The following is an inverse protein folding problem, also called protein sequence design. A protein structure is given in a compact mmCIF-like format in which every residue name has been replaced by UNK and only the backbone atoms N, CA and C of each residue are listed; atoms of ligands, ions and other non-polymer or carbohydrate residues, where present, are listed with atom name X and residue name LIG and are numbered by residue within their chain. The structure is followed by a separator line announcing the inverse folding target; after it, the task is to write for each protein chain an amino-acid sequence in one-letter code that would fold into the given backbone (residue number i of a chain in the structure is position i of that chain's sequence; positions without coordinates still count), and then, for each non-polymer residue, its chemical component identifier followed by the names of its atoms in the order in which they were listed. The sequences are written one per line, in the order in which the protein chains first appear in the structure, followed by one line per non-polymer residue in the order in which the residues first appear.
data_IF_660076042848
#
_entry.id   IF_660076042848
#
_cell.length_a   1.000
_cell.length_b   1.000
_cell.length_c   1.000
_cell.angle_alpha   90.00
_cell.angle_beta   90.00
_cell.angle_gamma   90.00
#
_symmetry.space_group_name_H-M   'P 1'
#
loop_
_entity.id
_entity.type
_entity.pdbx_description
1 polymer ?
#
# COMPACT_ATOMS: atom_id res chain seq x y z
N UNK A 1 22.24 -1.09 26.89
CA UNK A 1 21.72 -0.59 26.06
C UNK A 1 21.67 -1.31 24.94
N UNK A 2 21.99 -3.05 24.68
CA UNK A 2 22.01 -3.73 23.94
C UNK A 2 19.94 -4.18 23.78
N UNK A 3 19.91 -4.18 24.91
CA UNK A 3 18.36 -5.01 24.96
C UNK A 3 17.49 -3.93 23.99
N UNK A 4 17.25 -2.15 23.90
CA UNK A 4 16.82 -1.21 23.46
C UNK A 4 17.05 -1.41 21.60
N UNK A 5 18.37 -1.37 21.64
CA UNK A 5 19.06 -1.26 19.77
C UNK A 5 18.19 -2.57 19.69
N UNK A 6 18.07 -4.25 19.84
CA UNK A 6 17.71 -4.89 19.46
C UNK A 6 16.11 -4.85 19.51
N UNK A 7 15.18 -4.23 20.39
CA UNK A 7 13.99 -3.94 20.20
C UNK A 7 13.64 -2.91 19.01
N UNK A 8 14.59 -1.57 19.08
CA UNK A 8 14.62 -0.74 17.44
C UNK A 8 14.58 -1.32 16.48
N UNK A 9 15.16 -2.46 16.14
CA UNK A 9 15.54 -3.12 14.34
C UNK A 9 14.51 -3.86 14.70
N UNK A 10 13.89 -4.74 16.11
CA UNK A 10 12.54 -5.56 16.11
C UNK A 10 11.41 -4.92 15.15
N UNK A 11 11.67 -3.38 15.30
CA UNK A 11 10.69 -2.65 14.92
C UNK A 11 10.46 -2.66 13.09
N UNK A 12 11.82 -2.03 13.07
CA UNK A 12 12.05 -2.03 11.53
C UNK A 12 11.85 -3.08 10.55
N UNK A 13 11.74 -3.92 11.62
CA UNK A 13 11.71 -5.59 11.09
C UNK A 13 10.06 -6.07 10.48
N UNK A 14 9.52 -5.86 12.14
CA UNK A 14 7.74 -5.64 11.66
C UNK A 14 7.76 -4.86 10.71
N UNK A 15 7.68 -3.92 10.16
CA UNK A 15 7.33 -2.96 9.18
C UNK A 15 7.98 -3.31 7.74
N UNK A 16 9.01 -4.02 7.94
CA UNK A 16 9.38 -5.01 6.55
C UNK A 16 9.28 -6.22 6.25
N UNK A 17 8.20 -6.92 7.29
CA UNK A 17 7.70 -7.81 6.97
C UNK A 17 6.45 -7.76 5.92
N UNK A 18 5.80 -5.85 6.14
CA UNK A 18 4.97 -5.97 4.93
C UNK A 18 5.33 -6.56 3.76
N UNK A 19 6.71 -6.17 3.09
CA UNK A 19 7.28 -6.77 1.94
C UNK A 19 6.76 -8.66 1.67
N UNK A 20 7.31 -9.17 2.60
CA UNK A 20 6.86 -10.49 2.84
C UNK A 20 5.43 -10.64 2.60
N UNK A 21 4.35 -10.03 3.14
CA UNK A 21 2.72 -10.37 2.90
C UNK A 21 2.33 -9.82 1.60
N UNK A 22 3.06 -8.40 1.29
CA UNK A 22 2.92 -8.03 -0.24
C UNK A 22 3.46 -9.37 -1.07
N UNK A 23 4.58 -9.86 -1.41
CA UNK A 23 4.87 -11.13 -2.17
C UNK A 23 3.89 -12.05 -1.71
N UNK A 24 3.46 -12.17 -0.68
CA UNK A 24 2.44 -13.53 -0.44
C UNK A 24 1.67 -13.08 -1.24
N UNK A 25 0.77 -12.21 -0.91
CA UNK A 25 -0.59 -11.20 -1.30
C UNK A 25 -0.04 -11.64 -3.24
N UNK A 26 0.83 -11.34 -3.65
CA UNK A 26 1.09 -11.58 -4.90
C UNK A 26 0.59 -13.25 -5.41
N UNK A 27 1.25 -13.48 -4.75
CA UNK A 27 1.28 -15.48 -4.95
C UNK A 27 -0.68 -15.61 -4.69
N UNK A 28 -0.74 -15.36 -4.09
CA UNK A 28 -2.26 -15.60 -3.76
C UNK A 28 -2.99 -15.40 -4.72
N UNK A 29 -3.00 -13.67 -5.58
CA UNK A 29 -3.78 -13.29 -6.01
C UNK A 29 -3.91 -14.35 -7.80
N UNK A 30 -2.28 -14.47 -8.17
CA UNK A 30 -1.89 -15.57 -9.07
C UNK A 30 -2.86 -16.63 -9.49
N UNK A 31 -2.67 -17.32 -7.69
CA UNK A 31 -3.62 -18.44 -7.99
C UNK A 31 -5.07 -18.37 -8.07
N UNK A 32 -5.65 -17.20 -7.98
CA UNK A 32 -7.26 -16.81 -7.81
C UNK A 32 -7.96 -16.82 -6.76
N UNK A 33 -6.94 -16.88 -5.70
CA UNK A 33 -7.36 -16.96 -3.83
C UNK A 33 -7.49 -15.61 -3.27
N UNK A 34 -8.41 -14.90 -3.96
CA UNK A 34 -8.87 -13.59 -3.50
C UNK A 34 -9.10 -13.46 -2.05
N UNK A 35 -10.04 -14.32 -1.53
CA UNK A 35 -10.79 -14.04 -0.20
C UNK A 35 -9.34 -14.04 0.63
N UNK A 36 -8.56 -14.95 0.29
CA UNK A 36 -7.02 -14.86 1.06
C UNK A 36 -5.82 -13.82 1.04
N UNK A 37 -6.25 -12.93 -0.28
CA UNK A 37 -5.26 -11.82 -0.73
C UNK A 37 -5.97 -10.60 -0.03
N UNK A 38 -7.03 -10.91 -0.07
CA UNK A 38 -7.76 -9.66 1.24
C UNK A 38 -7.71 -9.73 2.41
N UNK A 39 -7.45 -10.84 3.36
CA UNK A 39 -7.18 -11.05 4.73
C UNK A 39 -5.49 -10.77 4.75
N UNK A 40 -4.69 -10.94 3.60
CA UNK A 40 -3.07 -10.64 3.96
C UNK A 40 -3.22 -8.63 3.50
N UNK A 41 -3.94 -8.32 2.35
CA UNK A 41 -3.78 -7.00 1.97
C UNK A 41 -4.56 -6.51 3.33
N UNK A 42 -5.13 -6.90 4.55
CA UNK A 42 -5.99 -6.17 6.03
C UNK A 42 -5.08 -6.36 6.51
N UNK A 43 -3.82 -7.44 6.76
CA UNK A 43 -2.63 -7.61 7.85
C UNK A 43 -1.84 -6.53 7.10
N UNK A 44 -1.62 -6.08 6.21
CA UNK A 44 -0.43 -5.23 5.69
C UNK A 44 -1.02 -4.26 6.76
N UNK A 45 -2.37 -3.33 6.33
CA UNK A 45 -3.49 -2.15 6.76
C UNK A 45 -2.50 -2.07 8.33
N UNK A 46 -2.91 -3.70 8.75
CA UNK A 46 -2.40 -3.40 10.57
C UNK A 46 -1.24 -3.50 11.07
N UNK A 47 -0.34 -4.21 10.15
CA UNK A 47 1.00 -3.70 10.33
C UNK A 47 1.24 -2.31 10.11
N UNK A 48 0.72 -1.44 9.24
CA UNK A 48 1.09 0.08 8.96
C UNK A 48 0.39 0.64 9.88
N UNK A 49 -0.84 0.46 10.59
CA UNK A 49 -1.34 1.11 11.29
C UNK A 49 -0.50 1.27 13.12
N UNK A 50 0.18 0.09 13.07
CA UNK A 50 0.63 -0.17 14.65
C UNK A 50 2.10 0.39 14.35
N UNK A 51 3.06 0.03 13.65
CA UNK A 51 4.88 0.44 13.16
C UNK A 51 5.07 1.80 13.69
N UNK A 52 4.00 2.37 13.39
CA UNK A 52 4.86 3.80 13.68
C UNK A 52 4.51 3.87 15.30
N UNK A 53 3.25 3.64 15.90
CA UNK A 53 3.41 3.45 16.92
C UNK A 53 4.58 2.68 17.65
N UNK A 54 4.80 1.41 17.55
CA UNK A 54 6.12 0.68 17.67
C UNK A 54 7.30 1.35 17.85
N UNK A 55 7.59 2.12 16.65
CA UNK A 55 8.36 3.02 16.28
C UNK A 55 8.79 4.31 17.56
N UNK A 56 7.80 5.10 17.78
CA UNK A 56 7.55 5.83 18.41
C UNK A 56 7.93 5.39 20.18
N UNK A 57 7.04 4.07 20.70
CA UNK A 57 6.87 3.38 21.85
C UNK A 57 9.17 2.86 22.26
N UNK A 58 9.93 2.76 21.02
CA UNK A 58 10.92 2.03 21.19
C UNK A 58 12.04 3.10 20.97
N UNK A 59 11.78 4.22 20.75
CA UNK A 59 12.49 5.64 20.53
C UNK A 59 13.42 4.88 18.99
N UNK A 60 12.98 4.72 18.11
CA UNK A 60 13.66 4.14 17.05
C UNK A 60 14.72 5.44 16.41
N UNK A 61 14.03 6.38 15.88
CA UNK A 61 14.90 7.52 15.68
C UNK A 61 15.97 7.82 16.23
N UNK A 62 15.95 7.75 17.46
CA UNK A 62 17.21 8.27 18.48
C UNK A 62 17.91 6.85 18.69
N UNK A 63 17.71 5.87 18.41
CA UNK A 63 18.71 5.45 18.87
C UNK A 63 19.49 4.08 17.69
N UNK A 64 18.74 4.55 16.36
CA UNK A 64 19.15 4.51 15.22
C UNK A 64 18.59 5.56 14.10
N UNK A 65 19.80 6.63 14.49
CA UNK A 65 19.11 7.73 13.60
C UNK A 65 19.89 7.64 12.05
N UNK A 66 20.93 6.64 11.64
CA UNK A 66 21.51 5.97 10.45
C UNK A 66 20.27 5.41 9.48
N UNK A 67 19.72 4.80 10.06
CA UNK A 67 18.66 4.03 9.65
C UNK A 67 17.05 4.95 9.19
N UNK A 68 17.09 5.40 7.71
CA UNK A 68 15.66 5.94 7.32
C UNK A 68 14.45 4.80 7.41
N UNK A 69 13.93 4.99 8.57
CA UNK A 69 12.49 4.09 8.79
C UNK A 69 11.44 4.51 7.54
N UNK A 70 11.16 5.97 8.11
CA UNK A 70 9.57 6.73 7.27
C UNK A 70 10.41 6.06 5.48
N UNK A 71 11.36 6.49 5.11
CA UNK A 71 11.57 5.71 4.02
C UNK A 71 11.47 4.22 3.11
N UNK A 72 11.60 3.17 4.79
CA UNK A 72 11.20 1.63 4.58
C UNK A 72 10.01 1.81 4.46
N UNK A 73 9.16 2.61 5.10
CA UNK A 73 7.63 2.87 5.50
C UNK A 73 6.89 3.12 4.34
N UNK A 74 7.83 4.34 3.75
CA UNK A 74 7.36 4.56 1.89
C UNK A 74 6.86 3.18 1.54
N UNK A 75 8.27 2.50 1.00
CA UNK A 75 8.63 1.90 0.10
C UNK A 75 7.46 0.32 0.15
N UNK A 76 6.90 -0.04 1.63
CA UNK A 76 6.51 -0.80 1.54
C UNK A 76 4.77 -0.06 1.99
N UNK A 77 4.58 0.34 2.04
CA UNK A 77 3.46 1.13 1.64
C UNK A 77 3.21 1.39 0.23
N UNK A 78 3.66 1.26 -0.65
CA UNK A 78 4.02 1.55 -2.30
C UNK A 78 3.46 0.56 -2.81
N UNK A 79 4.24 -1.16 -1.94
CA UNK A 79 4.17 -2.31 -2.23
C UNK A 79 2.52 -2.57 -2.00
N UNK A 80 2.09 -2.17 -0.86
CA UNK A 80 0.86 -2.95 -0.20
C UNK A 80 -0.39 -2.29 -0.69
N UNK A 81 -0.39 -0.64 -0.92
CA UNK A 81 -1.44 0.02 -1.35
C UNK A 81 -1.29 0.08 -3.00
N UNK A 82 -0.30 -0.13 -3.64
CA UNK A 82 -0.36 -0.09 -4.51
C UNK A 82 0.15 -0.96 -5.60
N UNK A 83 0.76 -1.69 -5.70
CA UNK A 83 1.67 -2.52 -6.51
C UNK A 83 0.42 -3.74 -6.13
N UNK A 84 0.52 -4.33 -5.10
CA UNK A 84 -0.46 -5.56 -5.05
C UNK A 84 -2.06 -5.33 -5.14
N UNK A 85 -2.47 -3.91 -5.33
CA UNK A 85 -4.05 -3.91 -5.46
C UNK A 85 -3.71 -3.81 -7.17
N UNK A 86 -2.92 -3.19 -8.17
CA UNK A 86 -3.10 -2.91 -9.08
C UNK A 86 -2.67 -4.58 -9.89
N UNK A 87 -2.21 -5.13 -9.28
CA UNK A 87 -1.72 -7.07 -9.75
C UNK A 87 -3.33 -7.24 -9.21
N UNK A 88 -4.17 -7.35 -8.34
CA UNK A 88 -5.10 -7.71 -7.94
C UNK A 88 -6.29 -7.03 -9.32
N UNK A 89 -6.24 -6.23 -9.10
CA UNK A 89 -7.15 -5.64 -10.54
C UNK A 89 -7.05 -6.36 -11.60
N UNK A 90 -6.23 -6.29 -12.49
CA UNK A 90 -5.68 -7.18 -13.53
C UNK A 90 -6.43 -8.81 -13.72
N UNK A 91 -5.74 -9.31 -12.16
CA UNK A 91 -5.96 -10.70 -12.17
C UNK A 91 -7.46 -11.34 -11.61
N UNK A 92 -8.46 -10.36 -11.37
CA UNK A 92 -9.62 -10.43 -11.23
C UNK A 92 -10.70 -10.06 -12.38
N UNK A 93 -9.90 -9.87 -13.43
CA UNK A 93 -10.98 -8.99 -14.12
C UNK A 93 -11.65 -8.34 -14.01
N UNK A 94 -11.61 -7.23 -13.31
CA UNK A 94 -12.13 -5.84 -13.22
C UNK A 94 -12.48 -4.82 -14.01
N UNK A 95 -11.35 -4.83 -14.83
CA UNK A 95 -10.71 -3.94 -15.68
C UNK A 95 -11.27 -4.22 -17.33
N UNK A 96 -11.59 -3.55 -18.21
CA UNK A 96 -11.74 -3.82 -19.86
C UNK A 96 -10.65 -4.35 -20.18
N UNK A 97 -10.96 -5.97 -21.19
CA UNK A 97 -9.27 -6.71 -20.94
C UNK A 97 -8.34 -5.97 -22.21
N UNK A 98 -8.85 -5.18 -22.97
CA UNK A 98 -8.02 -4.60 -24.16
C UNK A 98 -6.81 -3.20 -23.49
N UNK A 99 -7.58 -2.65 -21.93
CA UNK A 99 -7.14 -1.84 -21.70
C UNK A 99 -6.36 -1.65 -20.40
N UNK A 100 -6.52 -2.73 -19.90
CA UNK A 100 -6.13 -3.29 -18.34
C UNK A 100 -5.01 -2.93 -17.96
N UNK A 101 -3.57 -3.23 -18.87
CA UNK A 101 -2.73 -2.75 -17.87
C UNK A 101 -2.16 -1.35 -18.47
N UNK A 102 -2.93 -0.78 -19.64
CA UNK A 102 -2.90 1.18 -19.01
C UNK A 102 -3.44 1.94 -18.49
N UNK A 103 -4.81 1.03 -17.67
CA UNK A 103 -5.40 1.73 -16.61
C UNK A 103 -4.58 1.32 -15.50
N UNK A 104 -4.10 0.46 -15.21
CA UNK A 104 -3.42 -0.12 -13.98
C UNK A 104 -1.64 0.72 -13.89
N UNK A 105 -1.07 1.54 -14.94
CA UNK A 105 0.04 2.08 -15.10
C UNK A 105 -1.21 3.76 -14.68
N UNK A 106 -1.71 4.29 -14.72
CA UNK A 106 -2.36 5.31 -14.34
C UNK A 106 -1.97 5.48 -12.74
N UNK A 107 -2.40 4.39 -11.49
CA UNK A 107 -2.51 4.58 -10.25
C UNK A 107 -0.64 4.47 -9.68
N UNK A 108 -0.12 3.20 -10.38
CA UNK A 108 1.11 3.12 -10.37
C UNK A 108 2.23 4.23 -10.55
N UNK A 109 1.81 4.86 -12.01
CA UNK A 109 3.24 6.29 -12.09
C UNK A 109 2.03 7.54 -10.96
N UNK A 110 1.10 7.81 -10.82
CA UNK A 110 0.32 8.75 -10.14
C UNK A 110 0.48 8.59 -8.41
N UNK A 111 0.62 7.58 -8.01
CA UNK A 111 1.41 7.16 -6.57
C UNK A 111 2.51 7.14 -6.42
N UNK A 112 3.25 6.90 -6.98
CA UNK A 112 4.99 6.60 -7.62
C UNK A 112 5.24 8.58 -6.93
N UNK A 113 4.35 9.44 -7.94
CA UNK A 113 4.80 10.48 -8.03
C UNK A 113 3.93 11.10 -6.00
N UNK A 114 2.71 10.50 -5.49
CA UNK A 114 2.28 11.14 -4.78
C UNK A 114 3.08 10.82 -3.08
N UNK A 115 3.64 9.73 -3.29
CA UNK A 115 4.70 8.97 -2.75
C UNK A 115 6.12 9.97 -2.36
N UNK A 116 6.00 10.65 -3.45
CA UNK A 116 7.46 11.64 -3.02
C UNK A 116 7.19 12.85 -2.86
N UNK A 117 6.03 13.24 -3.16
CA UNK A 117 5.76 14.72 -2.67
C UNK A 117 5.95 15.11 -1.56
N UNK A 118 6.76 15.81 -0.53
CA UNK A 118 7.15 17.02 0.28
C UNK A 118 5.41 17.26 0.95
N UNK A 119 4.64 17.48 0.67
CA UNK A 119 3.50 18.52 1.04
C UNK A 119 2.53 17.53 0.76
N UNK A 120 2.33 15.77 0.83
CA UNK A 120 1.58 15.33 0.58
C UNK A 120 0.28 15.28 1.90
N UNK A 121 0.66 15.76 2.97
CA UNK A 121 -0.21 16.30 3.74
C UNK A 121 -0.53 18.17 4.78
N UNK A 122 -1.38 17.87 4.60
CA UNK A 122 -1.63 19.46 5.28
C UNK A 122 -0.68 19.82 6.88
N UNK A 123 -0.80 20.67 7.47
CA UNK A 123 -0.04 20.98 9.00
C UNK A 123 -0.69 20.28 9.61
N UNK A 124 -2.50 20.05 9.68
CA UNK A 124 -2.93 18.81 10.55
C UNK A 124 -3.04 17.63 10.13
N UNK A 125 -2.47 17.20 9.08
CA UNK A 125 -1.61 15.70 9.06
C UNK A 125 -3.14 14.74 7.94
N UNK A 126 -3.77 16.07 7.44
CA UNK A 126 -4.90 15.84 6.25
C UNK A 126 -3.87 15.67 5.11
N UNK A 127 -4.83 14.40 4.18
CA UNK A 127 -4.10 14.86 2.93
C UNK A 127 -4.63 15.14 1.86
N UNK A 128 -3.96 15.57 0.83
CA UNK A 128 -4.35 16.77 0.11
C UNK A 128 -4.50 15.83 -1.34
N UNK A 129 -5.73 15.67 -1.56
CA UNK A 129 -5.93 14.71 -2.59
C UNK A 129 -6.49 12.96 -2.18
N UNK A 130 -6.59 12.29 -3.03
CA UNK A 130 -6.59 10.75 -2.40
C UNK A 130 -5.37 9.80 -2.18
N UNK A 131 -5.13 9.60 -0.89
CA UNK A 131 -4.31 8.68 -0.65
C UNK A 131 -3.45 7.73 -0.96
N UNK A 132 -3.60 7.53 -2.31
CA UNK A 132 -3.09 6.40 -3.16
C UNK A 132 -3.79 5.07 -2.14
N UNK A 133 -5.16 4.73 -1.56
CA UNK A 133 -5.75 3.62 -1.23
C UNK A 133 -6.16 2.59 -1.89
N UNK A 134 -5.62 2.14 -2.80
CA UNK A 134 -5.84 1.28 -3.88
C UNK A 134 -6.15 0.00 -3.50
N UNK A 135 -5.83 -0.65 -2.50
CA UNK A 135 -6.30 -1.92 -1.81
C UNK A 135 -8.04 -1.78 -1.09
N UNK A 136 -8.44 -0.34 -0.95
CA UNK A 136 -9.94 -0.21 -0.23
C UNK A 136 -10.39 -0.30 -1.91
N UNK A 137 -9.99 0.52 -2.57
CA UNK A 137 -10.78 0.71 -3.96
C UNK A 137 -10.95 -0.80 -4.69
N UNK A 138 -9.94 -1.64 -4.99
CA UNK A 138 -9.71 -2.94 -5.61
C UNK A 138 -10.56 -4.17 -4.77
N UNK A 139 -10.73 -3.68 -3.38
CA UNK A 139 -11.70 -4.62 -2.64
C UNK A 139 -13.49 -3.94 -3.30
N UNK A 140 -13.53 -2.62 -2.85
CA UNK A 140 -15.17 -2.35 -3.24
C UNK A 140 -15.48 -2.39 -4.71
N UNK A 141 -14.33 -2.17 -5.66
CA UNK A 141 -14.58 -2.94 -7.06
C UNK A 141 -14.89 -4.20 -7.01
N UNK A 142 -14.08 -5.16 -6.33
CA UNK A 142 -14.62 -6.88 -6.49
C UNK A 142 -15.82 -7.31 -5.90
N UNK A 143 -16.35 -6.58 -4.44
CA UNK A 143 -17.48 -6.81 -3.64
C UNK A 143 -18.54 -6.21 -4.64
N UNK A 144 -18.70 -5.01 -5.34
CA UNK A 144 -19.59 -4.86 -5.57
C UNK A 144 -20.20 -4.82 -6.99
N UNK A 145 -19.20 -5.85 -7.65
CA UNK A 145 -18.90 -6.52 -9.21
C UNK A 145 -19.69 -5.34 -10.13
N UNK A 146 -18.55 -4.00 -9.92
CA UNK A 146 -19.21 -3.17 -10.73
C UNK A 146 -19.22 -3.04 -12.41
N UNK A 147 -19.37 -2.78 -13.30
CA UNK A 147 -19.19 -2.69 -14.73
C UNK A 147 -17.50 -2.55 -15.23
N UNK A 148 -16.57 -3.19 -15.83
CA UNK A 148 -15.75 -2.96 -16.14
C UNK A 148 -15.41 -1.01 -16.47
N UNK A 149 -16.21 -0.58 -17.50
CA UNK A 149 -16.48 0.28 -17.67
C UNK A 149 -16.51 1.49 -16.48
N UNK A 150 -16.96 0.80 -15.43
CA UNK A 150 -17.53 1.83 -14.09
C UNK A 150 -15.81 1.78 -13.59
N UNK A 151 -15.03 0.92 -13.48
CA UNK A 151 -14.02 0.46 -12.64
C UNK A 151 -13.10 1.36 -13.40
N UNK A 152 -12.76 1.12 -14.99
CA UNK A 152 -12.36 1.89 -15.81
C UNK A 152 -11.90 3.85 -14.82
N UNK A 153 -13.07 4.19 -15.09
CA UNK A 153 -13.52 5.39 -14.70
C UNK A 153 -13.14 5.82 -13.27
N UNK A 154 -13.42 5.02 -12.49
CA UNK A 154 -13.47 4.69 -11.30
C UNK A 154 -11.68 4.97 -11.22
N UNK A 155 -10.68 4.34 -11.62
CA UNK A 155 -9.66 4.13 -11.83
C UNK A 155 -8.39 5.54 -12.05
N UNK A 156 -9.20 5.77 -13.52
CA UNK A 156 -8.86 6.83 -14.34
C UNK A 156 -9.10 8.18 -13.06
N UNK A 157 -10.47 8.75 -12.62
CA UNK A 157 -10.67 9.57 -11.81
C UNK A 157 -9.96 9.39 -10.59
N UNK A 158 -9.62 8.41 -10.03
CA UNK A 158 -8.75 8.89 -8.70
C UNK A 158 -7.13 8.82 -8.76
N UNK A 159 -6.86 8.71 -9.89
CA UNK A 159 -5.01 8.61 -10.43
C UNK A 159 -4.97 9.85 -10.61
N UNK A 160 -6.25 11.01 -11.38
CA UNK A 160 -5.92 12.19 -11.27
C UNK A 160 -5.73 12.88 -9.79
N UNK A 161 -6.41 12.54 -9.04
CA UNK A 161 -6.49 13.40 -7.43
C UNK A 161 -5.34 13.02 -6.79
N UNK A 162 -4.96 11.82 -7.09
CA UNK A 162 -3.30 11.58 -6.28
C UNK A 162 -2.47 12.91 -6.75
#
# INVERSE_FOLDING_TARGET
MTGKLALAWLVHLYTALGAVVAFVTIVLIKELKFQEAFWLMSLAVAIDATDGTFARAARVKELIPQFDGDRLEDIIDYANYVIVPCWFLLHANLLPAEDSLWLVSLPLLSSAYGFCQKQAKTGDNFFLGFPSYWNIIAFYLFVLQSPPWVNAFTILFLSILV
#
